data_IF_162182958525
#
_entry.id   IF_162182958525
#
_cell.length_a   1.000
_cell.length_b   1.000
_cell.length_c   1.000
_cell.angle_alpha   90.00
_cell.angle_beta   90.00
_cell.angle_gamma   90.00
#
_symmetry.space_group_name_H-M   'P 1'
#
loop_
_entity.id
_entity.type
_entity.pdbx_description
1 polymer ?
#
# COMPACT_ATOMS: atom_id res chain seq x y z
N UNK A 1 53.36 15.90 15.15
CA UNK A 1 52.45 14.49 15.44
C UNK A 1 51.44 15.08 15.31
N UNK A 2 50.36 14.94 14.00
CA UNK A 2 49.31 15.43 13.37
C UNK A 2 48.12 15.33 14.76
N UNK A 3 47.49 15.96 15.01
CA UNK A 3 45.96 15.50 15.74
C UNK A 3 45.06 14.98 14.67
N UNK A 4 44.86 13.84 14.12
CA UNK A 4 43.87 13.23 13.76
C UNK A 4 42.41 13.51 14.38
N UNK A 5 41.78 14.72 13.64
CA UNK A 5 40.46 14.77 13.98
C UNK A 5 39.72 13.82 14.12
N UNK A 6 39.21 12.73 14.98
CA UNK A 6 38.11 12.03 14.94
C UNK A 6 37.18 12.08 13.93
N UNK A 7 36.70 12.21 13.04
CA UNK A 7 35.30 12.46 12.30
C UNK A 7 34.63 11.83 12.64
N UNK A 8 33.62 11.49 13.65
CA UNK A 8 33.24 10.31 14.02
C UNK A 8 31.59 10.41 14.24
N UNK A 9 31.34 12.04 13.74
CA UNK A 9 29.78 12.45 13.18
C UNK A 9 29.12 11.91 12.24
N UNK A 10 29.94 12.13 11.25
CA UNK A 10 29.31 12.50 9.65
C UNK A 10 28.54 11.57 9.17
N UNK A 11 27.73 10.87 8.32
CA UNK A 11 27.99 9.99 7.01
C UNK A 11 28.75 9.72 6.11
N UNK A 12 29.60 9.25 5.85
CA UNK A 12 30.54 8.62 4.93
C UNK A 12 29.83 8.31 3.78
N UNK A 13 30.51 8.60 2.39
CA UNK A 13 29.79 8.07 1.42
C UNK A 13 29.52 6.87 1.02
N UNK A 14 30.35 6.24 1.68
CA UNK A 14 30.13 4.43 1.81
C UNK A 14 28.96 4.28 2.61
N UNK A 15 28.57 4.69 4.14
CA UNK A 15 27.13 4.72 4.69
C UNK A 15 26.23 5.05 3.84
N UNK A 16 26.08 6.49 2.54
CA UNK A 16 24.92 6.91 2.09
C UNK A 16 24.60 5.93 0.90
N UNK A 17 25.53 5.71 0.48
CA UNK A 17 25.52 4.77 -0.95
C UNK A 17 24.68 3.48 -0.44
N UNK A 18 25.62 2.59 0.08
CA UNK A 18 24.98 1.46 1.51
C UNK A 18 23.67 1.87 1.49
N UNK A 19 23.07 2.69 2.11
CA UNK A 19 21.73 2.44 2.77
C UNK A 19 21.00 3.32 1.62
N UNK A 20 21.35 3.96 0.28
CA UNK A 20 20.29 4.33 -0.96
C UNK A 20 20.48 3.05 -1.72
N UNK A 21 21.26 2.57 -1.93
CA UNK A 21 21.23 1.13 -3.10
C UNK A 21 20.54 0.04 -2.42
N UNK A 22 20.21 -0.21 -0.93
CA UNK A 22 19.69 -1.15 0.10
C UNK A 22 17.86 -1.16 -0.14
N UNK A 23 17.64 0.85 -0.42
CA UNK A 23 16.43 1.13 -0.39
C UNK A 23 15.82 1.09 -1.81
N UNK A 24 16.82 1.38 -2.88
CA UNK A 24 16.23 1.46 -4.10
C UNK A 24 16.28 0.18 -4.39
N UNK A 25 16.99 -0.94 -4.46
CA UNK A 25 16.37 -2.55 -4.85
C UNK A 25 15.66 -3.05 -3.32
N UNK A 26 15.10 -2.60 -2.42
CA UNK A 26 14.22 -3.02 -1.41
C UNK A 26 12.86 -2.64 -2.52
N UNK A 27 12.92 -1.39 -3.46
CA UNK A 27 12.08 -0.88 -3.80
C UNK A 27 11.45 -1.08 -5.26
N UNK A 28 12.51 -1.93 -5.75
CA UNK A 28 12.59 -2.28 -7.32
C UNK A 28 11.10 -3.24 -7.89
N UNK A 29 10.99 -3.94 -6.69
CA UNK A 29 9.60 -4.66 -7.45
C UNK A 29 8.32 -3.46 -7.46
N UNK A 30 8.28 -2.44 -6.83
CA UNK A 30 7.21 -1.45 -7.34
C UNK A 30 7.38 -0.65 -8.78
N UNK A 31 8.26 -0.68 -8.68
CA UNK A 31 9.01 0.22 -10.17
C UNK A 31 9.06 -0.56 -11.51
N UNK A 32 9.74 -2.08 -11.25
CA UNK A 32 9.42 -2.80 -12.37
C UNK A 32 8.21 -2.83 -12.55
N UNK A 33 6.86 -3.43 -11.66
CA UNK A 33 6.02 -3.64 -11.95
C UNK A 33 5.19 -2.35 -12.74
N UNK A 34 5.11 -1.29 -12.28
CA UNK A 34 5.05 -0.22 -12.78
C UNK A 34 5.15 -0.14 -14.27
N UNK A 35 6.69 -0.29 -14.82
CA UNK A 35 7.28 -0.72 -16.29
C UNK A 35 7.13 -1.47 -16.91
N UNK A 36 6.06 -2.22 -16.61
CA UNK A 36 5.32 -3.57 -16.72
C UNK A 36 6.50 -4.98 -17.08
N UNK A 37 7.63 -4.48 -16.41
CA UNK A 37 9.10 -5.33 -17.04
C UNK A 37 9.22 -6.62 -15.52
N UNK A 38 8.30 -6.35 -14.38
CA UNK A 38 8.35 -7.35 -13.90
C UNK A 38 8.51 -8.63 -13.90
N UNK A 39 9.68 -9.46 -13.11
CA UNK A 39 9.90 -10.90 -13.42
C UNK A 39 10.67 -11.35 -11.89
N UNK A 40 10.34 -12.74 -11.53
CA UNK A 40 10.21 -13.36 -10.41
C UNK A 40 11.99 -13.62 -10.20
N UNK A 41 12.86 -13.72 -10.95
CA UNK A 41 14.11 -13.58 -11.26
C UNK A 41 14.98 -12.61 -10.69
N UNK A 42 14.59 -11.25 -11.64
CA UNK A 42 15.36 -9.86 -10.53
C UNK A 42 14.62 -9.52 -9.21
N UNK A 43 13.81 -9.84 -9.40
CA UNK A 43 13.15 -9.69 -8.00
C UNK A 43 13.84 -10.08 -6.53
N UNK A 44 13.57 -11.51 -6.42
CA UNK A 44 14.38 -12.91 -5.99
C UNK A 44 15.32 -12.23 -5.76
N UNK A 45 16.64 -11.29 -6.59
CA UNK A 45 17.68 -11.07 -6.44
C UNK A 45 17.84 -9.99 -5.98
N UNK A 46 17.04 -8.79 -6.18
CA UNK A 46 17.25 -7.59 -5.67
C UNK A 46 16.76 -7.28 -4.08
N UNK A 47 16.02 -8.40 -3.67
CA UNK A 47 15.41 -8.05 -2.94
C UNK A 47 16.05 -8.88 -1.44
N UNK A 48 16.86 -9.71 -2.04
CA UNK A 48 18.01 -10.73 -1.01
C UNK A 48 18.93 -9.80 -0.94
N UNK A 49 19.40 -8.96 -2.25
CA UNK A 49 20.50 -7.88 -2.12
C UNK A 49 20.44 -7.07 -0.83
N UNK A 50 19.06 -6.54 -1.37
CA UNK A 50 18.52 -5.20 -0.19
C UNK A 50 19.00 -5.62 1.21
N UNK A 51 18.49 -6.91 1.45
CA UNK A 51 18.37 -6.94 2.99
C UNK A 51 19.54 -7.48 3.26
N UNK A 52 20.54 -8.00 2.17
CA UNK A 52 22.40 -8.56 2.54
C UNK A 52 22.66 -6.97 3.04
N UNK A 53 22.57 -6.21 2.04
CA UNK A 53 23.22 -4.92 2.56
C UNK A 53 22.36 -4.07 3.50
N UNK A 54 21.45 -4.24 3.99
CA UNK A 54 20.58 -3.80 4.79
C UNK A 54 21.46 -4.36 6.11
N UNK A 55 21.41 -5.43 6.45
CA UNK A 55 21.74 -6.20 7.69
C UNK A 55 22.90 -5.97 8.09
N UNK A 56 23.67 -5.86 7.14
CA UNK A 56 24.99 -5.69 6.86
C UNK A 56 25.72 -4.33 7.76
N UNK A 57 24.87 -3.04 7.55
CA UNK A 57 24.96 -1.75 7.63
C UNK A 57 25.16 -1.58 9.01
N UNK A 58 25.45 -0.10 9.16
CA UNK A 58 25.64 0.32 10.58
C UNK A 58 24.40 1.07 10.67
N UNK A 59 24.10 2.22 12.17
CA UNK A 59 22.74 2.50 12.83
C UNK A 59 22.61 3.82 11.42
N UNK A 60 23.41 3.93 11.08
CA UNK A 60 23.94 5.23 9.32
C UNK A 60 23.58 4.81 8.45
N UNK A 61 23.94 3.66 8.21
CA UNK A 61 23.24 2.90 6.78
C UNK A 61 21.75 2.39 7.26
N UNK A 62 21.51 2.05 8.07
CA UNK A 62 19.88 2.25 7.94
C UNK A 62 18.84 3.20 8.39
N UNK A 63 19.77 4.73 8.81
CA UNK A 63 19.04 5.51 8.87
C UNK A 63 18.60 6.42 7.51
N UNK A 64 19.77 6.05 6.41
CA UNK A 64 19.67 6.47 5.10
C UNK A 64 18.73 5.44 4.71
N UNK A 65 19.08 4.38 4.60
CA UNK A 65 17.74 3.47 4.56
C UNK A 65 16.32 4.00 4.53
N UNK A 66 16.23 4.31 5.90
CA UNK A 66 14.92 4.66 6.20
C UNK A 66 14.31 6.19 5.97
N UNK A 67 15.48 6.73 5.59
CA UNK A 67 14.70 8.25 4.80
C UNK A 67 14.53 7.64 3.37
N UNK A 68 15.46 6.90 2.13
CA UNK A 68 14.85 6.49 0.85
C UNK A 68 14.20 5.84 0.72
N UNK A 69 13.39 4.79 1.49
CA UNK A 69 12.68 3.44 1.44
C UNK A 69 11.39 4.63 1.47
N UNK A 70 11.11 5.16 3.06
CA UNK A 70 10.48 6.36 2.64
C UNK A 70 9.81 7.14 1.47
N UNK A 71 10.65 7.61 0.95
CA UNK A 71 10.47 8.47 -0.46
C UNK A 71 9.87 7.55 -1.70
N UNK A 72 10.58 6.32 -1.65
CA UNK A 72 10.40 5.33 -2.73
C UNK A 72 8.92 4.86 -2.51
N UNK A 73 8.75 4.77 -1.36
CA UNK A 73 7.19 3.53 -0.82
C UNK A 73 6.16 4.61 -1.29
N UNK A 74 6.64 5.67 -0.76
CA UNK A 74 4.94 6.42 -0.04
C UNK A 74 5.32 7.74 -0.92
N UNK A 75 5.85 8.01 -2.00
CA UNK A 75 5.80 9.68 -2.53
C UNK A 75 4.38 9.57 -3.31
N UNK A 76 3.52 8.72 -3.57
CA UNK A 76 2.24 8.72 -3.57
C UNK A 76 1.01 9.11 -3.63
N UNK A 77 1.73 9.47 -1.45
CA UNK A 77 0.54 9.58 -0.91
C UNK A 77 0.29 11.23 -0.70
N UNK A 78 1.55 11.72 -0.76
CA UNK A 78 1.81 13.60 -1.04
C UNK A 78 0.70 13.63 -2.67
N UNK A 79 0.61 12.77 -3.19
CA UNK A 79 0.01 13.62 -4.98
C UNK A 79 -1.60 13.71 -4.18
N UNK A 80 -1.90 13.74 -3.29
CA UNK A 80 -3.41 14.31 -2.64
C UNK A 80 -3.56 15.81 -2.82
N UNK A 81 -2.45 16.06 -2.26
CA UNK A 81 -2.24 17.36 -1.79
C UNK A 81 -2.38 18.45 -3.15
N UNK A 82 -1.90 18.07 -4.48
CA UNK A 82 -1.78 18.76 -6.06
C UNK A 82 -4.12 18.73 -5.95
N UNK A 83 -4.63 17.43 -5.62
CA UNK A 83 -6.46 17.98 -6.03
C UNK A 83 -6.88 19.01 -4.67
N UNK A 84 -6.28 18.89 -3.67
CA UNK A 84 -6.74 20.13 -2.56
C UNK A 84 -6.30 21.62 -2.77
N UNK A 85 -5.41 21.75 -3.89
CA UNK A 85 -4.61 23.09 -3.75
C UNK A 85 -3.71 23.05 -3.06
N UNK A 86 -2.83 22.18 -2.33
CA UNK A 86 -1.80 22.19 -1.74
C UNK A 86 -0.42 21.77 -2.08
N UNK A 87 -0.37 21.69 -3.33
CA UNK A 87 1.00 21.16 -4.11
C UNK A 87 2.06 21.78 -3.84
N UNK A 88 1.94 22.66 -3.01
CA UNK A 88 3.81 23.07 -2.29
C UNK A 88 3.85 22.66 -1.34
N UNK A 89 2.83 21.96 -0.53
CA UNK A 89 3.04 20.97 0.86
C UNK A 89 3.79 19.61 0.65
N UNK A 90 3.67 19.05 -0.71
CA UNK A 90 4.30 17.76 -1.27
C UNK A 90 5.19 17.56 -0.93
N UNK A 91 6.38 18.25 -0.85
CA UNK A 91 7.96 18.20 -0.83
C UNK A 91 8.18 18.25 0.85
N UNK A 92 7.22 19.32 1.56
CA UNK A 92 7.56 18.94 2.91
C UNK A 92 6.84 18.31 3.50
N UNK A 93 5.91 17.23 3.19
CA UNK A 93 5.39 16.41 3.56
C UNK A 93 6.13 14.73 3.36
N UNK A 94 6.77 14.91 2.41
CA UNK A 94 7.99 14.06 1.80
C UNK A 94 8.90 13.80 2.70
N UNK A 95 9.54 15.56 3.27
CA UNK A 95 10.68 15.20 3.87
C UNK A 95 10.55 14.81 4.94
N UNK A 96 9.18 15.59 5.78
CA UNK A 96 8.60 14.95 7.33
C UNK A 96 8.86 13.25 7.28
N UNK A 97 7.96 12.59 6.34
CA UNK A 97 7.79 11.08 6.04
C UNK A 97 8.80 10.49 6.21
N UNK A 98 9.53 10.86 5.48
CA UNK A 98 11.35 10.48 5.02
C UNK A 98 12.08 10.46 6.64
N UNK A 99 11.94 11.31 7.50
CA UNK A 99 12.60 11.92 8.84
C UNK A 99 12.25 10.90 9.52
N UNK A 100 10.39 10.75 10.05
CA UNK A 100 9.69 9.98 10.35
C UNK A 100 10.29 8.20 10.36
N UNK A 101 10.83 7.90 8.72
CA UNK A 101 11.60 6.51 8.67
C UNK A 101 12.81 6.58 8.89
N UNK A 102 13.17 7.16 8.67
CA UNK A 102 14.69 7.65 9.31
C UNK A 102 15.24 7.53 10.76
N UNK A 103 14.67 7.84 11.22
CA UNK A 103 14.29 7.46 12.81
C UNK A 103 14.00 6.54 13.49
N UNK A 104 13.15 6.48 13.03
CA UNK A 104 12.35 4.85 13.15
C UNK A 104 13.85 3.55 12.91
N UNK A 105 14.19 3.77 11.95
CA UNK A 105 15.40 2.63 11.33
C UNK A 105 16.84 2.91 11.96
N UNK A 106 16.81 3.87 12.47
CA UNK A 106 17.81 4.38 13.33
C UNK A 106 18.08 4.12 14.39
N UNK A 107 16.69 4.33 14.91
CA UNK A 107 16.27 3.55 16.53
C UNK A 107 16.12 2.37 16.40
N UNK A 108 15.95 1.40 15.42
CA UNK A 108 15.67 0.03 15.79
C UNK A 108 17.32 -0.87 15.78
N UNK A 109 18.09 0.13 14.57
CA UNK A 109 19.94 -0.13 14.61
C UNK A 109 20.71 0.37 16.29
N UNK A 110 19.89 1.26 16.45
CA UNK A 110 20.58 1.30 17.61
C UNK A 110 20.05 0.74 18.81
N UNK A 111 18.82 -0.06 18.98
CA UNK A 111 18.34 -0.77 19.86
C UNK A 111 19.00 -1.98 19.69
N UNK A 112 19.33 -2.31 18.59
CA UNK A 112 19.42 -3.67 17.88
C UNK A 112 21.38 -4.27 18.36
N UNK A 113 21.98 -2.42 18.36
CA UNK A 113 23.71 -2.99 18.97
C UNK A 113 23.35 -2.74 20.67
N UNK A 114 22.46 -2.18 21.06
CA UNK A 114 22.48 -2.12 22.74
C UNK A 114 21.89 -3.55 23.07
N UNK A 115 21.05 -4.47 22.68
CA UNK A 115 20.87 -5.57 22.70
C UNK A 115 21.93 -6.70 22.95
N UNK A 116 22.30 -6.43 21.56
CA UNK A 116 23.69 -7.39 20.82
C UNK A 116 24.19 -7.33 21.88
N UNK A 117 25.04 -6.38 22.49
CA UNK A 117 25.89 -5.75 23.39
C UNK A 117 25.74 -6.51 24.51
N UNK A 118 24.64 -6.07 25.33
CA UNK A 118 23.69 -7.08 26.18
C UNK A 118 23.97 -8.55 26.45
N UNK A 119 22.93 -9.11 25.56
CA UNK A 119 22.66 -10.62 25.19
C UNK A 119 24.54 -11.45 24.49
N UNK A 120 25.19 -10.65 24.59
CA UNK A 120 26.42 -11.18 23.26
C UNK A 120 26.29 -11.98 22.44
N UNK A 121 25.27 -11.56 21.36
CA UNK A 121 24.78 -12.38 20.40
C UNK A 121 24.82 -11.38 19.26
N UNK A 122 24.98 -11.74 17.95
CA UNK A 122 25.40 -10.03 16.90
C UNK A 122 24.21 -9.25 16.77
N UNK A 123 24.39 -8.23 16.51
CA UNK A 123 23.24 -7.12 16.29
C UNK A 123 22.77 -7.67 14.80
N UNK A 124 22.84 -8.36 13.90
CA UNK A 124 22.48 -9.03 12.45
C UNK A 124 20.99 -9.51 13.08
N UNK A 125 20.99 -10.61 13.84
CA UNK A 125 19.45 -10.69 14.55
C UNK A 125 18.72 -10.31 14.63
N UNK A 126 19.09 -8.89 15.94
CA UNK A 126 18.12 -7.91 16.27
C UNK A 126 17.56 -6.94 15.20
N UNK A 127 18.33 -6.57 14.14
CA UNK A 127 17.83 -6.07 12.83
C UNK A 127 16.50 -7.31 11.55
N UNK A 128 17.45 -8.35 11.88
CA UNK A 128 16.34 -9.14 11.18
C UNK A 128 14.72 -9.43 11.89
N UNK A 129 15.07 -9.76 13.26
CA UNK A 129 13.46 -9.51 13.69
C UNK A 129 12.77 -8.32 13.58
N UNK A 130 13.41 -6.90 13.67
CA UNK A 130 13.03 -5.81 13.89
C UNK A 130 12.26 -5.94 12.30
N UNK A 131 13.01 -6.30 11.22
CA UNK A 131 12.38 -6.66 10.21
C UNK A 131 11.20 -7.12 9.98
N UNK A 132 11.17 -8.20 10.57
CA UNK A 132 10.17 -9.16 10.51
C UNK A 132 9.01 -9.31 11.07
N UNK A 133 9.32 -8.53 12.50
CA UNK A 133 8.35 -7.30 12.77
C UNK A 133 7.63 -5.96 12.51
N UNK A 134 8.57 -5.44 11.89
CA UNK A 134 7.99 -4.00 11.36
C UNK A 134 6.81 -3.75 11.15
N UNK A 135 5.79 -4.75 10.12
CA UNK A 135 4.74 -4.93 9.75
C UNK A 135 3.71 -4.78 10.47
N UNK A 136 3.83 -4.98 11.87
CA UNK A 136 3.09 -5.20 12.97
C UNK A 136 3.10 -3.73 13.74
N UNK A 137 3.64 -2.60 13.12
CA UNK A 137 3.81 -1.33 13.47
C UNK A 137 2.31 -1.06 12.29
N UNK A 138 1.52 -0.29 12.91
CA UNK A 138 0.42 0.27 12.48
C UNK A 138 -0.39 1.66 12.49
N UNK A 139 0.54 2.82 12.04
CA UNK A 139 0.26 4.25 12.36
C UNK A 139 -0.84 4.21 11.78
N UNK A 140 -1.74 4.90 12.73
CA UNK A 140 -3.38 5.35 12.15
C UNK A 140 -4.05 3.77 11.74
N UNK A 141 -3.70 2.45 12.12
CA UNK A 141 -4.51 1.57 11.85
C UNK A 141 -4.08 1.37 10.18
N UNK A 142 -3.28 1.75 10.00
CA UNK A 142 -3.04 1.20 8.17
C UNK A 142 -1.63 0.36 8.01
N UNK A 143 -1.47 -0.42 7.23
CA UNK A 143 -0.84 -0.82 6.60
C UNK A 143 0.48 -0.63 6.01
N UNK A 144 1.30 0.42 6.42
CA UNK A 144 2.38 1.36 5.63
C UNK A 144 3.38 0.55 5.46
N UNK A 145 4.35 0.38 6.04
CA UNK A 145 5.63 -0.51 5.36
C UNK A 145 5.44 -1.81 6.05
N UNK A 146 5.34 -2.98 4.83
CA UNK A 146 5.33 -4.41 5.16
C UNK A 146 6.82 -4.87 4.35
N UNK A 147 7.72 -4.93 5.08
CA UNK A 147 9.02 -5.44 4.50
C UNK A 147 9.05 -6.58 3.61
N UNK A 148 8.43 -7.67 4.02
CA UNK A 148 7.77 -8.54 3.25
C UNK A 148 7.50 -8.65 2.10
N UNK A 149 6.74 -7.24 1.10
CA UNK A 149 6.39 -6.74 -0.06
C UNK A 149 7.30 -6.74 -0.80
N UNK A 150 8.43 -6.46 -0.27
CA UNK A 150 9.22 -6.71 -1.48
C UNK A 150 10.31 -7.84 -2.18
N UNK A 151 9.23 -9.03 -1.82
CA UNK A 151 9.22 -10.46 -2.64
C UNK A 151 7.92 -10.43 -2.84
N UNK A 152 7.29 -9.57 -3.15
CA UNK A 152 6.15 -9.47 -4.42
C UNK A 152 6.49 -10.09 -6.09
N UNK A 153 5.82 -11.11 -6.79
CA UNK A 153 6.18 -11.14 -8.43
C UNK A 153 7.43 -11.82 -7.97
N UNK A 154 8.30 -12.74 -6.81
CA UNK A 154 9.45 -13.31 -6.68
C UNK A 154 9.34 -14.58 -6.85
N UNK A 155 10.21 -15.53 -6.58
CA UNK A 155 10.34 -16.92 -6.36
C UNK A 155 9.63 -17.14 -4.90
N UNK A 156 9.73 -16.13 -3.70
CA UNK A 156 8.97 -16.28 -2.42
C UNK A 156 8.00 -15.90 -1.81
N UNK A 157 7.32 -16.80 -0.96
CA UNK A 157 6.17 -15.73 -0.91
C UNK A 157 6.36 -15.08 0.12
N UNK A 158 5.31 -13.91 0.31
CA UNK A 158 5.09 -12.44 0.92
C UNK A 158 4.46 -12.65 2.77
N UNK A 159 4.15 -14.10 3.18
CA UNK A 159 3.75 -14.37 4.01
C UNK A 159 4.77 -14.16 5.38
N UNK A 160 4.25 -14.09 6.99
CA UNK A 160 5.57 -14.05 7.72
C UNK A 160 6.37 -14.95 8.03
N UNK A 161 5.92 -16.42 7.76
CA UNK A 161 6.91 -17.96 7.78
C UNK A 161 8.12 -17.18 6.59
N UNK A 162 7.44 -17.41 4.84
CA UNK A 162 8.83 -17.06 4.29
C UNK A 162 9.64 -15.80 4.59
N UNK A 163 8.89 -15.07 4.82
CA UNK A 163 9.85 -13.91 5.05
C UNK A 163 11.16 -14.40 6.27
N UNK A 164 10.67 -14.95 7.25
CA UNK A 164 11.62 -15.14 8.11
C UNK A 164 12.57 -16.26 8.04
N UNK A 165 12.20 -17.06 7.08
CA UNK A 165 13.04 -18.22 6.08
C UNK A 165 14.13 -17.34 5.53
N UNK A 166 13.54 -16.49 5.35
CA UNK A 166 14.54 -15.60 3.82
C UNK A 166 15.25 -14.68 5.17
N UNK A 167 15.20 -14.16 6.12
CA UNK A 167 15.82 -13.04 7.09
C UNK A 167 16.74 -14.26 8.07
N UNK A 168 16.47 -15.26 8.15
CA UNK A 168 17.29 -16.49 9.03
C UNK A 168 18.06 -16.31 7.86
N UNK A 169 18.16 -17.16 6.72
CA UNK A 169 19.15 -17.60 5.82
C UNK A 169 20.27 -16.22 5.75
N UNK A 170 19.69 -14.71 5.45
CA UNK A 170 20.67 -13.86 5.08
C UNK A 170 21.12 -13.73 6.37
N UNK A 171 20.71 -14.07 7.25
CA UNK A 171 21.47 -13.26 9.18
C UNK A 171 22.46 -14.35 9.06
N UNK A 172 22.24 -15.88 8.72
CA UNK A 172 22.92 -16.79 8.44
C UNK A 172 24.11 -16.85 7.97
N UNK A 173 24.19 -16.38 6.45
CA UNK A 173 25.39 -15.50 5.83
C UNK A 173 26.01 -14.67 5.95
N UNK A 174 25.52 -13.55 6.81
CA UNK A 174 26.36 -12.99 7.64
C UNK A 174 27.15 -13.18 8.43
N UNK A 175 26.09 -13.84 9.72
CA UNK A 175 26.82 -14.03 10.93
C UNK A 175 27.74 -15.51 10.62
N UNK A 176 27.85 -16.22 9.60
CA UNK A 176 28.37 -17.37 9.41
C UNK A 176 30.02 -16.88 8.27
N UNK A 177 29.48 -16.27 7.74
CA UNK A 177 30.16 -15.88 6.64
C UNK A 177 30.40 -16.70 5.60
N UNK A 178 29.34 -17.77 5.50
CA UNK A 178 29.32 -18.82 4.49
C UNK A 178 28.02 -18.69 3.48
N UNK A 179 28.30 -18.61 2.91
CA UNK A 179 27.22 -18.26 1.38
C UNK A 179 26.27 -19.47 1.30
N UNK A 180 26.50 -20.72 1.73
CA UNK A 180 25.65 -22.02 1.42
C UNK A 180 24.24 -21.88 2.16
N UNK A 181 24.46 -20.85 3.51
CA UNK A 181 23.31 -20.96 4.04
C UNK A 181 22.06 -19.91 3.49
N UNK A 182 22.51 -19.43 2.53
CA UNK A 182 21.53 -18.80 1.24
C UNK A 182 20.63 -19.71 0.49
N UNK A 183 20.79 -21.10 1.08
CA UNK A 183 20.48 -22.59 0.04
C UNK A 183 18.71 -22.37 1.42
N UNK A 184 19.06 -22.28 2.32
CA UNK A 184 17.56 -22.02 3.44
C UNK A 184 16.44 -21.40 2.76
N UNK A 185 16.72 -20.28 1.72
CA UNK A 185 15.19 -19.17 1.12
C UNK A 185 14.35 -20.21 0.33
N UNK A 186 15.18 -21.56 0.22
CA UNK A 186 14.78 -22.34 -0.73
C UNK A 186 13.32 -22.70 -0.12
N UNK A 187 13.32 -22.82 1.05
CA UNK A 187 12.07 -23.47 1.84
C UNK A 187 11.11 -22.07 2.04
N UNK A 188 11.33 -21.28 1.74
CA UNK A 188 10.89 -20.23 1.27
C UNK A 188 9.93 -19.97 0.25
N UNK A 189 10.32 -20.91 -1.03
CA UNK A 189 9.69 -21.12 -2.00
C UNK A 189 8.08 -20.85 -2.40
N UNK A 190 7.13 -19.96 -3.20
CA UNK A 190 6.31 -20.41 -3.29
C UNK A 190 5.82 -19.92 -4.92
N UNK A 191 5.79 -21.04 -5.60
CA UNK A 191 5.05 -20.57 -6.83
C UNK A 191 4.21 -19.72 -7.12
N UNK A 192 4.32 -18.98 -8.32
CA UNK A 192 3.44 -18.01 -8.49
C UNK A 192 2.04 -19.01 -8.97
N UNK A 193 0.75 -18.22 -8.15
CA UNK A 193 -0.25 -18.96 -8.88
C UNK A 193 -0.31 -19.27 -10.13
N UNK A 194 -0.30 -20.64 -11.01
CA UNK A 194 -0.74 -20.34 -12.48
C UNK A 194 -2.43 -20.36 -12.49
N UNK A 195 -2.46 -19.07 -12.90
CA UNK A 195 -4.23 -18.94 -13.40
C UNK A 195 -4.77 -20.35 -14.16
N UNK A 196 -5.19 -21.06 -12.89
CA UNK A 196 -6.36 -22.27 -12.91
C UNK A 196 -7.33 -21.68 -14.29
N UNK A 197 -7.35 -21.70 -15.19
CA UNK A 197 -8.28 -21.77 -16.51
C UNK A 197 -9.87 -22.69 -15.78
N UNK A 198 -9.73 -21.70 -14.52
CA UNK A 198 -11.46 -21.55 -14.04
C UNK A 198 -12.23 -20.69 -14.99
N UNK A 199 -11.98 -20.86 -16.26
CA UNK A 199 -13.57 -20.31 -17.40
C UNK A 199 -14.57 -19.99 -16.45
N UNK A 200 -14.50 -19.40 -15.49
CA UNK A 200 -15.55 -17.95 -15.21
C UNK A 200 -15.99 -17.50 -16.67
N UNK A 201 -17.15 -17.58 -17.49
CA UNK A 201 -17.30 -17.09 -17.93
C UNK A 201 -17.19 -15.64 -17.92
N UNK A 202 -16.04 -14.84 -18.25
CA UNK A 202 -15.73 -13.53 -18.19
C UNK A 202 -16.87 -12.73 -19.44
N UNK A 203 -17.26 -13.48 -20.39
CA UNK A 203 -18.14 -12.89 -21.40
C UNK A 203 -19.46 -12.79 -20.64
N UNK A 204 -20.04 -13.18 -19.50
CA UNK A 204 -20.89 -12.62 -18.65
C UNK A 204 -20.79 -11.96 -17.78
N UNK A 205 -19.66 -11.24 -17.58
CA UNK A 205 -19.43 -10.17 -16.12
C UNK A 205 -19.49 -8.99 -17.56
N UNK A 206 -19.73 -7.81 -16.79
CA UNK A 206 -19.65 -6.58 -17.31
C UNK A 206 -18.87 -5.57 -16.35
N UNK A 207 -17.26 -5.75 -16.09
CA UNK A 207 -16.52 -4.72 -15.57
C UNK A 207 -16.67 -3.27 -15.91
N UNK A 208 -17.52 -2.12 -15.21
CA UNK A 208 -17.36 -0.93 -15.65
C UNK A 208 -16.43 -0.10 -15.18
N UNK A 209 -15.81 0.69 -16.32
CA UNK A 209 -14.27 1.59 -15.74
C UNK A 209 -14.60 3.20 -16.10
N UNK A 210 -14.84 4.13 -15.33
CA UNK A 210 -15.10 5.36 -15.58
C UNK A 210 -14.07 6.38 -15.59
N UNK A 211 -14.35 7.37 -16.65
CA UNK A 211 -12.76 8.14 -16.64
C UNK A 211 -13.51 9.46 -16.00
N UNK A 212 -13.99 9.68 -14.92
CA UNK A 212 -14.41 10.82 -14.13
C UNK A 212 -13.54 11.60 -13.61
N UNK A 213 -13.24 12.90 -14.10
CA UNK A 213 -12.15 13.53 -13.40
C UNK A 213 -12.40 13.79 -11.90
N UNK A 214 -12.22 13.93 -10.93
CA UNK A 214 -12.06 14.11 -9.55
C UNK A 214 -13.03 15.38 -8.96
N UNK A 215 -12.49 16.42 -9.66
CA UNK A 215 -13.48 17.91 -9.71
C UNK A 215 -15.08 17.58 -10.49
N UNK A 216 -14.90 16.84 -11.31
CA UNK A 216 -16.08 16.98 -11.92
C UNK A 216 -17.35 15.75 -10.91
N UNK A 217 -16.35 14.73 -10.47
CA UNK A 217 -16.93 13.66 -9.71
C UNK A 217 -18.02 14.31 -8.39
N UNK A 218 -17.85 15.15 -8.13
CA UNK A 218 -18.74 15.73 -6.80
C UNK A 218 -19.26 17.35 -7.15
N UNK A 219 -19.27 17.85 -8.62
CA UNK A 219 -19.95 18.68 -8.68
C UNK A 219 -21.74 17.94 -9.27
N UNK A 220 -22.38 18.53 -8.25
CA UNK A 220 -24.22 18.01 -8.52
C UNK A 220 -24.70 18.75 -9.96
N UNK A 221 -24.19 19.72 -10.72
CA UNK A 221 -24.31 19.71 -11.97
C UNK A 221 -24.23 17.99 -13.34
N UNK A 222 -22.89 17.58 -12.51
CA UNK A 222 -22.86 16.38 -13.35
C UNK A 222 -23.77 15.22 -13.12
N UNK A 223 -24.12 15.11 -12.57
CA UNK A 223 -25.60 14.21 -12.25
C UNK A 223 -26.26 13.70 -12.30
N UNK A 224 -26.89 14.77 -13.53
CA UNK A 224 -28.01 14.00 -14.87
C UNK A 224 -27.47 13.03 -15.29
N UNK A 225 -26.19 13.54 -16.14
CA UNK A 225 -25.21 12.95 -16.79
C UNK A 225 -24.36 11.59 -16.84
N UNK A 226 -24.20 11.46 -15.33
CA UNK A 226 -24.03 10.67 -14.41
C UNK A 226 -25.09 9.46 -14.57
N UNK A 227 -25.84 9.47 -13.94
CA UNK A 227 -27.11 8.98 -13.95
C UNK A 227 -27.40 8.54 -15.28
N UNK A 228 -27.99 9.15 -16.52
CA UNK A 228 -27.80 8.40 -17.83
C UNK A 228 -26.71 7.63 -18.08
N UNK A 229 -25.21 8.10 -17.93
CA UNK A 229 -24.46 7.63 -18.16
C UNK A 229 -24.43 5.61 -17.53
N UNK A 230 -25.05 5.81 -16.19
CA UNK A 230 -25.00 4.49 -16.16
C UNK A 230 -26.18 3.62 -16.36
N UNK A 231 -27.60 4.30 -16.74
CA UNK A 231 -28.60 3.32 -17.21
C UNK A 231 -28.31 3.00 -18.80
N UNK A 232 -27.51 3.84 -19.40
CA UNK A 232 -27.10 3.31 -20.79
C UNK A 232 -26.31 2.22 -20.82
N UNK A 233 -25.20 2.27 -19.45
CA UNK A 233 -24.60 1.16 -19.44
C UNK A 233 -24.85 -0.04 -19.07
N UNK A 234 -25.84 -0.10 -18.44
CA UNK A 234 -26.88 -1.26 -17.77
C UNK A 234 -27.70 -1.79 -18.89
N UNK A 235 -28.36 -0.83 -19.72
CA UNK A 235 -29.57 -1.46 -20.77
C UNK A 235 -28.29 -1.87 -21.74
N UNK A 236 -27.21 -1.45 -22.41
CA UNK A 236 -26.13 -2.28 -23.06
C UNK A 236 -25.60 -3.20 -22.79
N UNK A 237 -25.12 -3.96 -21.37
CA UNK A 237 -25.43 -5.25 -20.78
C UNK A 237 -26.12 -5.88 -20.60
N UNK A 238 -27.48 -5.51 -20.87
CA UNK A 238 -28.51 -6.42 -20.79
C UNK A 238 -28.95 -6.64 -22.58
N UNK A 239 -28.58 -6.18 -23.19
CA UNK A 239 -28.06 -6.31 -24.99
C UNK A 239 -27.21 -7.10 -24.44
N UNK A 240 -26.16 -7.49 -24.25
CA UNK A 240 -24.86 -8.10 -24.78
C UNK A 240 -24.98 -9.10 -23.67
N UNK A 241 -26.28 -9.39 -23.06
CA UNK A 241 -26.54 -10.40 -22.21
C UNK A 241 -25.52 -10.74 -20.86
N UNK A 242 -25.37 -9.69 -20.69
CA UNK A 242 -24.35 -9.91 -19.32
C UNK A 242 -25.35 -10.08 -18.33
N UNK A 243 -24.96 -11.09 -17.25
CA UNK A 243 -25.23 -11.61 -16.01
C UNK A 243 -25.41 -10.51 -15.16
N UNK A 244 -24.07 -10.15 -14.98
CA UNK A 244 -23.53 -9.05 -13.85
C UNK A 244 -22.91 -8.04 -14.45
N UNK A 245 -23.24 -6.65 -14.25
CA UNK A 245 -22.64 -5.79 -13.86
C UNK A 245 -22.12 -5.15 -12.75
N UNK A 246 -20.37 -4.74 -12.82
CA UNK A 246 -20.28 -3.94 -11.37
C UNK A 246 -19.27 -2.73 -11.81
N UNK A 247 -19.94 -1.71 -11.28
CA UNK A 247 -19.79 -0.61 -11.06
C UNK A 247 -18.48 -0.20 -10.57
N UNK A 248 -17.84 1.29 -10.52
CA UNK A 248 -16.76 1.58 -9.61
C UNK A 248 -17.28 2.34 -8.29
N UNK A 249 -16.26 2.62 -7.12
CA UNK A 249 -16.75 2.78 -6.09
C UNK A 249 -17.16 4.72 -6.00
N UNK A 250 -18.29 4.94 -5.48
CA UNK A 250 -18.81 6.32 -5.10
C UNK A 250 -19.51 6.73 -6.77
N UNK A 251 -19.87 5.88 -7.51
CA UNK A 251 -20.05 6.25 -8.76
C UNK A 251 -21.00 7.78 -9.20
N UNK A 252 -22.17 7.48 -7.87
CA UNK A 252 -23.03 8.96 -8.16
C UNK A 252 -22.90 10.05 -6.61
N UNK A 253 -22.65 10.97 -6.72
CA UNK A 253 -22.55 12.08 -5.81
C UNK A 253 -23.30 12.28 -5.05
N UNK A 254 -24.46 11.18 -4.38
CA UNK A 254 -25.68 11.18 -3.86
C UNK A 254 -25.71 10.11 -2.83
N UNK A 255 -26.72 10.40 -1.83
CA UNK A 255 -27.20 9.28 -0.79
C UNK A 255 -27.91 8.51 -1.61
N UNK A 256 -27.86 7.03 -1.45
CA UNK A 256 -28.53 6.20 -3.20
C UNK A 256 -29.89 5.78 -2.23
N UNK A 257 -29.59 5.70 -1.05
CA UNK A 257 -30.72 5.17 -0.16
C UNK A 257 -32.02 6.37 -0.18
N UNK A 258 -31.94 7.36 -0.21
CA UNK A 258 -32.46 8.48 0.10
C UNK A 258 -33.32 8.90 -1.61
N UNK A 259 -32.40 8.19 -2.52
CA UNK A 259 -33.12 8.36 -4.09
C UNK A 259 -34.04 7.53 -4.50
N UNK A 260 -35.47 7.04 -3.31
CA UNK A 260 -36.39 6.29 -4.34
C UNK A 260 -36.89 5.70 -5.58
N UNK A 261 -37.13 7.42 -6.38
CA UNK A 261 -37.29 7.03 -7.87
C UNK A 261 -35.77 6.49 -8.66
N UNK A 262 -34.57 6.30 -7.95
CA UNK A 262 -33.49 6.23 -8.97
C UNK A 262 -33.23 4.09 -8.63
N UNK A 263 -33.46 3.95 -6.63
CA UNK A 263 -33.80 2.97 -6.46
C UNK A 263 -34.76 2.40 -6.93
N UNK A 264 -35.74 2.45 -7.30
CA UNK A 264 -36.73 1.67 -8.58
C UNK A 264 -36.39 1.53 -9.77
N UNK A 265 -36.18 2.56 -10.33
CA UNK A 265 -35.11 2.00 -11.34
C UNK A 265 -34.20 0.78 -11.86
N UNK A 266 -33.54 1.04 -10.49
CA UNK A 266 -32.41 0.21 -10.41
C UNK A 266 -32.63 -1.27 -9.50
N UNK A 267 -34.15 -1.33 -9.49
CA UNK A 267 -34.57 -2.56 -8.80
C UNK A 267 -35.33 -3.14 -10.51
N UNK A 268 -35.96 -2.43 -11.04
CA UNK A 268 -36.57 -3.09 -12.12
C UNK A 268 -35.46 -3.40 -13.37
N UNK A 269 -34.83 -2.86 -13.69
CA UNK A 269 -33.28 -3.34 -13.79
C UNK A 269 -32.80 -4.49 -13.59
N UNK A 270 -32.80 -4.66 -12.31
CA UNK A 270 -32.07 -5.74 -11.89
C UNK A 270 -32.86 -7.10 -12.13
N UNK A 271 -33.99 -6.92 -12.30
CA UNK A 271 -34.60 -8.15 -12.96
C UNK A 271 -34.07 -8.92 -14.23
N UNK A 272 -33.56 -7.79 -15.15
CA UNK A 272 -32.76 -8.60 -16.61
C UNK A 272 -31.40 -8.75 -15.80
N UNK A 273 -30.73 -8.11 -14.90
CA UNK A 273 -29.00 -8.17 -15.16
C UNK A 273 -29.03 -8.06 -13.48
N UNK A 274 -28.14 -8.98 -12.72
CA UNK A 274 -27.35 -8.25 -11.47
C UNK A 274 -26.63 -6.83 -11.51
N UNK A 275 -26.79 -6.39 -10.67
CA UNK A 275 -25.82 -4.66 -10.43
C UNK A 275 -25.13 -5.01 -9.28
N UNK A 276 -24.10 -4.43 -9.59
CA UNK A 276 -23.32 -4.20 -8.10
C UNK A 276 -22.94 -2.70 -8.11
N UNK A 277 -22.97 -2.09 -7.79
CA UNK A 277 -22.85 -0.31 -7.63
C UNK A 277 -22.58 0.51 -6.36
N UNK A 278 -21.35 1.21 -6.43
CA UNK A 278 -20.92 2.10 -5.14
C UNK A 278 -21.35 3.19 -5.47
N UNK A 279 -21.86 3.45 -4.13
CA UNK A 279 -22.64 5.36 -4.07
C UNK A 279 -22.50 5.12 -1.66
N UNK A 280 -22.96 6.19 -1.91
CA UNK A 280 -22.91 6.53 -0.94
C UNK A 280 -24.42 6.04 0.06
N UNK A 281 -23.88 5.74 0.76
CA UNK A 281 -25.09 5.03 2.05
C UNK A 281 -25.49 6.57 3.05
N UNK A 282 -26.88 6.19 3.38
CA UNK A 282 -27.45 7.51 4.84
C UNK A 282 -27.48 6.59 5.91
N UNK A 283 -26.90 6.63 6.57
CA UNK A 283 -27.65 5.57 8.00
C UNK A 283 -27.47 6.77 9.26
N UNK A 284 -28.89 6.28 9.51
CA UNK A 284 -29.56 7.34 10.75
C UNK A 284 -28.53 8.63 11.32
N UNK A 285 -27.73 9.30 9.85
CA UNK A 285 -27.05 10.36 10.61
C UNK A 285 -25.34 10.46 10.33
N UNK A 286 -25.10 9.11 9.68
CA UNK A 286 -23.79 8.75 9.21
C UNK A 286 -23.91 8.37 8.08
N UNK A 287 -23.19 9.26 7.25
CA UNK A 287 -22.45 9.17 5.52
C UNK A 287 -22.08 7.24 5.78
N UNK A 288 -21.96 6.59 5.06
CA UNK A 288 -21.51 5.32 4.45
C UNK A 288 -20.82 5.65 2.90
N UNK A 289 -19.68 4.65 3.38
CA UNK A 289 -19.28 4.59 1.81
C UNK A 289 -19.81 2.73 1.37
N UNK A 290 -20.66 2.36 0.56
CA UNK A 290 -21.44 0.95 0.31
C UNK A 290 -21.44 0.61 -0.96
N UNK A 291 -21.54 -0.74 -1.02
CA UNK A 291 -22.10 -1.31 -2.09
C UNK A 291 -23.57 -1.57 -2.28
N UNK A 292 -24.32 -1.26 -3.34
CA UNK A 292 -25.20 -1.78 -3.41
C UNK A 292 -25.48 -2.76 -4.27
N UNK A 293 -26.38 -3.83 -3.82
CA UNK A 293 -26.33 -5.19 -4.70
C UNK A 293 -27.90 -5.17 -5.20
N UNK A 294 -28.19 -5.54 -6.32
CA UNK A 294 -29.31 -5.80 -7.15
C UNK A 294 -29.60 -6.65 -7.51
N UNK A 295 -30.38 -7.58 -6.95
CA UNK A 295 -30.52 -9.36 -8.15
C UNK A 295 -31.84 -9.06 -7.82
N UNK A 296 -32.51 -9.54 -9.18
CA UNK A 296 -34.19 -10.06 -9.25
C UNK A 296 -34.66 -9.28 -8.70
N UNK A 297 -34.68 -8.00 -8.37
CA UNK A 297 -35.55 -6.98 -8.02
C UNK A 297 -35.75 -7.02 -6.34
N UNK A 298 -34.27 -7.41 -5.78
CA UNK A 298 -34.17 -7.50 -4.40
C UNK A 298 -32.85 -6.56 -4.20
N UNK A 299 -32.53 -6.01 -3.26
CA UNK A 299 -31.62 -5.05 -2.92
C UNK A 299 -30.67 -5.17 -1.75
N UNK A 300 -29.45 -5.49 -1.29
CA UNK A 300 -28.89 -5.58 -0.06
C UNK A 300 -27.84 -4.23 -0.57
N UNK A 301 -27.38 -4.04 0.51
CA UNK A 301 -25.98 -2.96 0.65
C UNK A 301 -25.14 -3.55 1.88
N UNK A 302 -23.84 -3.36 1.42
CA UNK A 302 -22.71 -3.69 2.23
C UNK A 302 -21.95 -2.49 2.22
N UNK A 303 -21.79 -2.08 3.61
CA UNK A 303 -21.53 -1.09 4.13
C UNK A 303 -19.65 -1.24 4.18
N UNK A 304 -18.67 -0.39 4.18
CA UNK A 304 -17.48 -0.63 4.04
C UNK A 304 -16.97 -0.31 5.43
N UNK A 305 -16.15 -0.92 5.87
CA UNK A 305 -15.52 -1.48 7.45
C UNK A 305 -14.48 -0.75 7.95
N UNK A 306 -13.69 -1.05 7.18
CA UNK A 306 -12.17 -0.47 7.13
C UNK A 306 -12.10 0.77 6.60
N UNK A 307 -11.87 2.28 7.00
CA UNK A 307 -11.99 3.58 6.82
C UNK A 307 -10.19 3.87 6.61
N UNK A 308 -10.47 4.47 5.17
CA UNK A 308 -9.37 5.08 5.14
C UNK A 308 -8.47 6.57 6.17
N UNK A 309 -8.10 6.72 7.06
CA UNK A 309 -7.47 7.21 7.54
C UNK A 309 -6.82 8.90 6.65
N UNK A 310 -7.19 10.06 7.46
CA UNK A 310 -7.33 11.49 6.79
C UNK A 310 -8.05 11.58 5.59
N UNK A 311 -8.55 10.23 5.23
CA UNK A 311 -9.36 10.55 4.10
C UNK A 311 -11.13 10.78 4.22
N UNK A 312 -11.13 9.49 4.93
CA UNK A 312 -12.81 8.82 5.43
C UNK A 312 -12.86 9.34 6.90
N UNK A 313 -11.51 9.35 7.77
CA UNK A 313 -11.78 9.82 9.32
C UNK A 313 -10.61 10.32 9.42
N UNK A 314 -10.69 11.04 10.23
CA UNK A 314 -10.01 11.81 10.90
C UNK A 314 -9.13 11.04 12.41
N UNK A 315 -8.00 10.74 12.52
CA UNK A 315 -6.94 9.38 13.60
C UNK A 315 -6.82 10.45 14.32
N UNK A 316 -6.41 11.59 13.83
CA UNK A 316 -6.12 12.56 15.37
C UNK A 316 -6.54 12.92 16.75
N UNK A 317 -5.94 13.46 17.30
CA UNK A 317 -6.63 13.24 18.72
C UNK A 317 -7.27 14.93 18.56
N UNK A 318 -8.09 15.65 18.91
CA UNK A 318 -8.98 16.55 18.99
C UNK A 318 -7.92 17.82 19.15
N UNK A 319 -7.23 17.81 19.70
CA UNK A 319 -6.44 19.14 19.71
C UNK A 319 -5.88 19.32 18.58
N UNK A 320 -4.62 18.03 18.01
CA UNK A 320 -4.40 18.14 16.80
C UNK A 320 -5.40 18.66 16.00
N UNK A 321 -6.09 17.09 15.31
CA UNK A 321 -7.67 17.68 14.32
C UNK A 321 -7.66 19.16 14.27
N UNK A 322 -7.81 20.34 15.43
CA UNK A 322 -8.21 21.55 15.36
C UNK A 322 -6.94 22.14 14.67
N UNK A 323 -6.12 21.85 14.78
CA UNK A 323 -4.44 22.68 14.07
C UNK A 323 -4.79 22.26 12.96
N UNK A 324 -5.04 20.96 12.12
CA UNK A 324 -4.77 20.06 10.68
C UNK A 324 -6.05 20.69 10.01
N UNK A 325 -7.32 20.95 10.44
CA UNK A 325 -8.73 21.49 10.28
C UNK A 325 -8.54 22.96 9.94
N UNK A 326 -7.73 23.69 10.73
CA UNK A 326 -7.80 24.95 10.69
C UNK A 326 -7.01 25.66 9.46
N UNK A 327 -5.84 24.14 8.74
CA UNK A 327 -4.77 24.83 7.88
C UNK A 327 -4.97 24.08 6.57
N UNK A 328 -6.25 23.30 6.55
CA UNK A 328 -6.67 22.31 5.62
C UNK A 328 -8.20 22.54 5.24
N UNK A 329 -8.90 22.85 5.74
CA UNK A 329 -10.36 23.32 5.71
C UNK A 329 -11.23 24.59 6.20
#
# INVERSE_FOLDING_TARGET
>A
MGNRFKMSGYITTFQLTRGFFAALLASAFLYLAWAECSHPLPNTILALAALYLLLLGDQKVWMVFGFFIAIFWFWWIMMSFRIYGFAWAIPIGMLLVALIYSSLFWGAAVLSRFSAKRFRISPVWFKALFLLTASFIHPFGFDWLKPELMFTESYFGVEKWHFAIVLLSVALVISRQNVFYLLLAALAYQPLPSLSENTLDTQTLKLVTTSIPIDQKWDPKMLPAQVDLLFRTIDQAVKEKKKLIVFPESLLPLFLNQEYALLEKLRESSKNIAIVLGALHWDEGVPRNSSYIFDKGAMQIADKVVLVPFGENNPLPKWLSRWVNAIFY
#
